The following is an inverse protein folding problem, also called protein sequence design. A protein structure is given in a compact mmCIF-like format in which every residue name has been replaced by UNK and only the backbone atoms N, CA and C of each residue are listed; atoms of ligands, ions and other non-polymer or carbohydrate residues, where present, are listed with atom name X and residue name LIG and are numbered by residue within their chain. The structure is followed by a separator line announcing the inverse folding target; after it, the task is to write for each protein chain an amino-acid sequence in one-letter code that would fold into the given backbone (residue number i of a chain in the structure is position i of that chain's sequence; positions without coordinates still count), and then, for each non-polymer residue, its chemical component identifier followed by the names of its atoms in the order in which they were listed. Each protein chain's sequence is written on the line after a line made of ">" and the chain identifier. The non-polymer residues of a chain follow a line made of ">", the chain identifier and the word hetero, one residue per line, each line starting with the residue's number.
data_IF_068676933827
#
_entry.id   IF_068676933827
#
_cell.length_a   1.000
_cell.length_b   1.000
_cell.length_c   1.000
_cell.angle_alpha   90.00
_cell.angle_beta   90.00
_cell.angle_gamma   90.00
#
_symmetry.space_group_name_H-M   'P 1'
#
loop_
_entity.id
_entity.type
_entity.pdbx_description
1 polymer ?
#
# COMPACT_ATOMS: atom_id res chain seq x y z
N UNK A 1 -13.24 13.70 -8.25
CA UNK A 1 -13.94 12.51 -7.74
C UNK A 1 -14.33 11.94 -8.83
N UNK A 2 -13.90 10.48 -8.76
CA UNK A 2 -13.77 9.72 -10.03
C UNK A 2 -14.43 8.06 -9.37
N UNK A 3 -15.52 7.40 -9.98
CA UNK A 3 -15.92 6.09 -9.36
C UNK A 3 -14.93 4.91 -10.80
N UNK A 4 -14.07 4.24 -9.96
CA UNK A 4 -13.55 3.17 -10.51
C UNK A 4 -14.12 1.49 -10.63
N UNK A 5 -14.39 0.78 -11.78
CA UNK A 5 -14.89 -0.70 -11.19
C UNK A 5 -13.92 -1.50 -11.64
N UNK A 6 -13.81 -2.83 -10.28
CA UNK A 6 -13.19 -3.95 -10.86
C UNK A 6 -14.24 -5.04 -10.27
N UNK A 7 -14.45 -6.59 -10.91
CA UNK A 7 -14.77 -7.67 -10.70
C UNK A 7 -16.46 -6.95 -10.13
N UNK A 8 -17.25 -6.24 -10.81
CA UNK A 8 -18.35 -5.27 -10.30
C UNK A 8 -18.47 -4.61 -8.68
N UNK A 9 -17.44 -4.42 -8.18
CA UNK A 9 -17.47 -3.15 -7.05
C UNK A 9 -16.63 -2.06 -7.49
N UNK A 10 -17.48 -1.73 -6.99
CA UNK A 10 -16.79 0.49 -7.21
C UNK A 10 -16.34 0.94 -6.00
N UNK A 11 -15.11 1.80 -6.23
CA UNK A 11 -14.47 2.27 -5.85
C UNK A 11 -14.81 3.70 -6.32
N UNK A 12 -14.47 4.79 -4.76
CA UNK A 12 -14.65 6.22 -5.07
C UNK A 12 -13.05 6.75 -5.33
N UNK A 13 -12.72 7.19 -5.75
CA UNK A 13 -11.20 8.01 -5.56
C UNK A 13 -11.74 9.68 -5.59
N UNK A 14 -10.98 10.26 -4.35
CA UNK A 14 -11.76 11.59 -4.34
C UNK A 14 -9.88 12.49 -3.66
N UNK A 15 -9.85 13.78 -3.79
CA UNK A 15 -9.01 14.46 -3.07
C UNK A 15 -9.54 15.43 -2.28
N UNK A 16 -8.61 16.10 -1.71
CA UNK A 16 -9.46 17.22 -0.65
C UNK A 16 -7.95 17.72 0.31
N UNK A 17 -8.26 18.63 0.83
CA UNK A 17 -7.86 19.70 2.00
C UNK A 17 -8.35 19.07 3.36
N UNK A 18 -7.15 18.78 4.02
CA UNK A 18 -8.03 17.99 5.04
C UNK A 18 -7.29 18.90 6.40
N UNK A 19 -8.40 19.92 6.91
CA UNK A 19 -7.81 20.76 7.52
C UNK A 19 -7.76 20.41 9.31
N UNK A 20 -8.32 19.65 9.91
CA UNK A 20 -7.32 19.11 10.79
C UNK A 20 -5.86 18.57 10.78
N UNK A 21 -5.52 17.84 9.62
CA UNK A 21 -4.08 17.09 9.56
C UNK A 21 -3.35 18.47 8.49
N UNK A 22 -3.75 19.69 8.40
CA UNK A 22 -3.10 20.56 7.49
C UNK A 22 -2.20 19.44 6.18
N UNK A 23 -3.31 18.86 5.53
CA UNK A 23 -2.60 17.72 4.38
C UNK A 23 -3.74 17.81 3.41
N UNK A 24 -2.93 17.97 2.00
CA UNK A 24 -3.73 17.41 1.09
C UNK A 24 -3.90 15.91 1.13
N UNK A 25 -4.87 15.26 1.16
CA UNK A 25 -5.52 13.90 1.45
C UNK A 25 -5.69 13.34 -0.37
N UNK A 26 -5.39 11.73 -0.73
CA UNK A 26 -5.93 11.39 -1.65
C UNK A 26 -6.75 9.99 -1.48
N UNK A 27 -7.64 9.87 -1.34
CA UNK A 27 -8.60 9.01 -0.64
C UNK A 27 -9.49 7.77 -1.70
N UNK A 28 -8.92 6.50 -1.21
CA UNK A 28 -9.77 5.45 -2.13
C UNK A 28 -10.49 5.22 -1.17
N UNK A 29 -11.46 4.85 -1.73
CA UNK A 29 -12.87 4.07 -0.80
C UNK A 29 -13.73 3.28 -1.31
N UNK A 30 -13.50 1.82 -1.07
CA UNK A 30 -15.30 0.90 -1.66
C UNK A 30 -16.46 1.55 -1.56
N UNK A 31 -16.91 1.41 -2.25
CA UNK A 31 -18.76 2.03 -2.06
C UNK A 31 -19.97 0.48 -2.26
N UNK A 32 -19.13 -0.53 -2.72
CA UNK A 32 -19.95 -1.72 -2.85
C UNK A 32 -20.02 -2.69 -1.48
N UNK A 33 -20.75 -3.39 -0.87
CA UNK A 33 -20.74 -4.20 0.22
C UNK A 33 -21.31 -3.81 1.14
N UNK A 34 -21.07 -4.74 2.07
CA UNK A 34 -21.67 -4.53 3.65
C UNK A 34 -21.15 -3.05 4.43
N UNK A 35 -21.75 -2.59 4.70
CA UNK A 35 -21.31 -1.41 5.65
C UNK A 35 -19.73 -1.72 6.91
N UNK A 36 -18.63 -0.66 6.54
CA UNK A 36 -17.66 -1.14 7.49
C UNK A 36 -17.08 -2.23 7.20
N UNK A 37 -17.43 -3.11 5.84
CA UNK A 37 -16.37 -3.89 5.52
C UNK A 37 -15.52 -3.46 4.23
N UNK A 38 -15.91 -2.20 3.97
CA UNK A 38 -15.21 -1.92 2.36
C UNK A 38 -13.64 -1.56 2.58
N UNK A 39 -12.80 -1.55 1.72
CA UNK A 39 -11.46 -1.50 1.45
C UNK A 39 -11.54 0.40 1.50
N UNK A 40 -10.81 0.94 2.80
CA UNK A 40 -10.34 2.31 2.88
C UNK A 40 -8.96 2.75 2.61
N UNK A 41 -8.40 3.72 1.82
CA UNK A 41 -6.79 4.10 1.65
C UNK A 41 -6.83 5.51 1.57
N UNK A 42 -5.72 6.35 2.63
CA UNK A 42 -5.73 7.25 2.24
C UNK A 42 -3.91 7.54 2.07
N UNK A 43 -3.69 8.45 0.87
CA UNK A 43 -2.54 9.28 1.22
C UNK A 43 -2.56 10.86 1.51
N UNK A 44 -1.69 10.72 2.91
CA UNK A 44 -2.09 12.29 3.22
C UNK A 44 -0.57 13.33 3.16
N UNK A 45 -0.83 13.90 2.07
CA UNK A 45 0.49 14.95 1.69
C UNK A 45 0.39 15.67 3.00
N UNK A 46 1.84 15.88 3.93
CA UNK A 46 1.49 17.57 4.83
C UNK A 46 2.05 18.57 4.21
N UNK A 47 1.07 19.41 4.68
CA UNK A 47 1.25 21.19 4.18
C UNK A 47 2.44 21.79 5.04
N UNK A 48 3.20 22.55 3.86
CA UNK A 48 4.00 23.36 4.91
C UNK A 48 4.15 25.08 4.24
N UNK A 49 2.79 25.50 3.71
CA UNK A 49 2.60 26.58 3.40
C UNK A 49 2.47 27.72 4.67
N UNK A 50 3.30 28.64 4.16
CA UNK A 50 3.37 29.70 5.76
C UNK A 50 1.91 30.72 5.43
N UNK A 51 1.24 30.89 6.38
CA UNK A 51 0.20 31.50 6.47
C UNK A 51 -0.67 32.07 4.85
N UNK A 52 -1.41 31.06 4.54
CA UNK A 52 -2.74 31.45 3.16
C UNK A 52 -1.93 31.44 1.91
N UNK A 53 -0.56 31.01 1.92
CA UNK A 53 -0.30 30.88 0.86
C UNK A 53 -1.28 29.66 -0.19
N UNK A 54 -0.74 29.51 -1.35
CA UNK A 54 -1.32 27.91 -2.38
C UNK A 54 -0.32 26.98 -1.61
N UNK A 55 -1.25 25.48 -1.77
CA UNK A 55 -0.94 24.49 -1.27
C UNK A 55 0.66 23.98 -1.33
N UNK A 56 1.63 24.04 -0.81
CA UNK A 56 3.19 23.67 -1.41
C UNK A 56 3.38 22.04 -0.15
N UNK A 57 3.59 20.99 -0.74
CA UNK A 57 3.89 19.56 -0.10
C UNK A 57 5.34 19.93 0.44
N UNK A 58 5.32 19.10 2.10
CA UNK A 58 6.23 19.00 2.43
C UNK A 58 7.29 18.00 1.82
N UNK A 59 8.26 17.18 1.90
CA UNK A 59 8.99 16.29 1.56
C UNK A 59 8.15 14.88 1.73
N UNK A 60 7.82 14.14 0.54
CA UNK A 60 7.88 12.54 0.25
C UNK A 60 8.07 12.27 1.86
N UNK A 61 9.24 11.98 2.77
CA UNK A 61 8.97 11.51 4.29
C UNK A 61 7.93 12.22 5.07
N UNK A 62 7.13 12.88 4.83
CA UNK A 62 6.09 13.42 5.73
C UNK A 62 4.26 12.94 4.81
N UNK A 63 4.96 11.99 3.66
CA UNK A 63 3.75 11.81 3.13
C UNK A 63 3.47 10.14 4.32
N UNK A 64 2.01 9.85 4.62
CA UNK A 64 1.56 9.10 5.28
C UNK A 64 0.34 8.30 4.29
N UNK A 65 0.57 7.00 4.54
CA UNK A 65 -0.69 6.20 3.63
C UNK A 65 -1.09 5.17 4.49
N UNK A 66 -2.14 5.54 5.02
CA UNK A 66 -3.50 5.00 5.83
C UNK A 66 -4.08 4.16 5.53
N UNK A 67 -3.86 2.62 6.27
CA UNK A 67 -4.89 1.73 5.48
C UNK A 67 -6.10 1.80 6.53
N UNK A 68 -7.83 1.61 6.15
CA UNK A 68 -8.78 1.04 6.53
C UNK A 68 -8.52 -0.48 6.69
N UNK A 69 -9.65 -1.48 7.12
CA UNK A 69 -10.18 -2.43 7.06
C UNK A 69 -10.36 -2.52 5.65
N UNK A 70 -10.34 -3.72 5.26
CA UNK A 70 -11.08 -4.66 4.13
C UNK A 70 -9.79 -4.85 2.80
N UNK A 71 -10.05 -5.38 1.57
CA UNK A 71 -8.99 -6.10 1.01
C UNK A 71 -8.99 -5.18 -0.30
N UNK A 72 -8.11 -4.93 -0.98
CA UNK A 72 -8.00 -3.72 -2.13
C UNK A 72 -7.39 -4.82 -2.94
N UNK A 73 -8.03 -5.03 -4.49
CA UNK A 73 -7.49 -5.35 -5.61
C UNK A 73 -6.15 -4.90 -5.99
N UNK A 74 -5.23 -6.16 -5.73
CA UNK A 74 -3.83 -5.14 -6.44
C UNK A 74 -3.79 -4.20 -7.64
N UNK A 75 -4.64 -4.04 -8.45
CA UNK A 75 -4.97 -3.58 -9.84
C UNK A 75 -5.42 -2.50 -9.51
N UNK A 76 -6.38 -2.30 -8.57
CA UNK A 76 -7.08 -0.75 -8.03
C UNK A 76 -6.21 -0.31 -7.11
N UNK A 77 -5.00 -0.76 -6.28
CA UNK A 77 -4.27 -0.27 -5.82
C UNK A 77 -2.73 0.50 -6.56
N UNK A 78 -2.88 -0.47 -7.91
CA UNK A 78 -1.60 0.44 -8.49
C UNK A 78 -1.86 1.58 -9.30
N UNK A 79 -3.24 1.59 -9.76
CA UNK A 79 -4.00 2.64 -10.23
C UNK A 79 -3.85 3.70 -9.68
N UNK A 80 -4.29 3.48 -8.05
CA UNK A 80 -4.52 4.76 -6.73
C UNK A 80 -3.09 4.98 -6.92
N UNK A 81 -1.79 4.15 -6.46
CA UNK A 81 -0.38 4.82 -6.43
C UNK A 81 -0.46 5.61 -7.73
N UNK A 82 -0.23 5.20 -8.79
CA UNK A 82 -0.14 6.13 -10.22
C UNK A 82 -0.79 7.26 -10.50
N UNK A 83 -2.13 7.06 -9.78
CA UNK A 83 -2.86 8.58 -10.11
C UNK A 83 -1.97 9.33 -8.86
N UNK A 84 -2.08 9.12 -7.69
CA UNK A 84 -1.37 9.62 -7.04
C UNK A 84 0.33 10.43 -6.74
N UNK A 85 1.20 9.77 -7.25
CA UNK A 85 2.32 9.98 -8.23
C UNK A 85 2.42 10.66 -9.53
N UNK A 86 1.36 10.68 -9.59
CA UNK A 86 1.06 11.63 -11.11
C UNK A 86 0.47 13.08 -11.23
N UNK A 87 0.12 13.30 -9.74
CA UNK A 87 -0.80 14.30 -9.23
C UNK A 87 0.29 15.63 -9.35
N UNK A 88 1.92 14.93 -8.97
CA UNK A 88 3.09 15.71 -8.61
C UNK A 88 3.06 16.81 -7.20
N UNK A 89 2.56 16.11 -6.51
CA UNK A 89 2.16 16.42 -4.84
C UNK A 89 3.05 15.64 -4.27
N UNK A 90 3.83 14.53 -4.32
CA UNK A 90 4.68 13.76 -3.70
C UNK A 90 6.15 14.57 -4.25
N UNK A 91 6.70 15.33 -3.31
CA UNK A 91 7.97 15.76 -3.38
C UNK A 91 9.20 15.12 -3.35
N UNK A 92 9.38 14.45 -3.75
CA UNK A 92 10.98 14.03 -3.91
C UNK A 92 12.37 14.72 -3.70
N UNK A 93 12.58 15.15 -2.51
CA UNK A 93 13.96 15.87 -2.32
C UNK A 93 14.89 14.31 -2.76
N UNK A 94 16.46 15.15 -3.10
CA UNK A 94 17.65 14.95 -3.58
C UNK A 94 18.56 14.03 -2.67
N UNK A 95 17.78 13.66 -1.47
CA UNK A 95 18.83 12.57 -0.11
C UNK A 95 17.23 11.88 -0.29
N UNK A 96 17.23 10.96 -0.92
CA UNK A 96 16.91 9.50 -0.76
C UNK A 96 16.98 8.89 -0.07
N UNK A 97 16.31 8.56 1.05
CA UNK A 97 16.68 7.59 2.07
C UNK A 97 16.03 6.20 1.63
N UNK A 98 16.91 5.60 1.21
CA UNK A 98 16.16 4.34 -0.13
C UNK A 98 16.40 3.04 0.94
N UNK A 99 14.93 2.45 0.60
CA UNK A 99 14.50 1.23 1.71
C UNK A 99 15.65 -0.03 0.83
N UNK A 100 16.41 -0.43 1.98
CA UNK A 100 17.00 -1.63 1.56
C UNK A 100 16.69 -2.49 1.97
N UNK A 101 16.40 -3.52 1.06
CA UNK A 101 16.23 -4.86 1.31
C UNK A 101 15.94 -5.99 -0.08
N UNK A 102 15.55 -7.12 0.14
CA UNK A 102 15.49 -8.07 -1.14
C UNK A 102 13.66 -8.96 -0.41
N UNK A 103 12.85 -8.78 -1.40
CA UNK A 103 11.24 -9.19 -0.90
C UNK A 103 11.34 -10.63 -0.89
N UNK A 104 12.31 -11.79 -2.20
CA UNK A 104 12.26 -12.66 -2.53
C UNK A 104 12.92 -13.47 -1.28
N UNK A 105 13.81 -12.80 -0.17
CA UNK A 105 14.01 -13.65 0.84
C UNK A 105 13.38 -13.83 1.81
N UNK A 106 13.11 -15.09 2.40
CA UNK A 106 12.22 -15.05 3.67
C UNK A 106 13.03 -14.35 4.82
N UNK A 107 11.61 -13.94 5.60
CA UNK A 107 12.64 -13.69 6.88
C UNK A 107 13.67 -12.12 6.31
N UNK A 108 13.11 -11.36 5.56
CA UNK A 108 13.49 -10.48 5.88
C UNK A 108 13.90 -9.10 6.55
N UNK A 109 14.41 -8.20 6.88
CA UNK A 109 14.53 -6.64 7.33
C UNK A 109 14.55 -5.66 6.67
N UNK A 110 13.84 -5.00 6.30
CA UNK A 110 14.18 -3.47 5.42
C UNK A 110 14.26 -2.33 6.30
N UNK A 111 15.18 -1.17 5.92
CA UNK A 111 15.01 -0.02 6.63
C UNK A 111 14.77 0.91 6.14
N UNK A 112 13.94 1.62 6.74
CA UNK A 112 13.63 3.17 6.21
C UNK A 112 13.96 4.40 7.37
N UNK A 113 14.94 5.09 7.47
CA UNK A 113 15.87 6.05 8.51
C UNK A 113 15.93 4.78 9.35
N UNK A 114 15.74 5.24 10.83
CA UNK A 114 15.94 4.44 12.21
C UNK A 114 14.62 3.02 12.61
N UNK A 115 13.25 3.31 11.35
CA UNK A 115 12.15 2.15 11.23
C UNK A 115 13.17 1.24 10.34
N UNK A 116 13.02 -0.27 11.55
CA UNK A 116 12.63 -1.41 10.96
C UNK A 116 11.55 -1.90 10.64
N UNK A 117 11.40 -2.80 9.26
CA UNK A 117 10.60 -3.55 8.92
C UNK A 117 10.85 -4.80 8.67
N UNK A 118 9.70 -6.03 9.35
CA UNK A 118 10.17 -7.53 9.03
C UNK A 118 9.24 -7.47 7.43
N UNK A 119 9.82 -8.56 6.91
CA UNK A 119 9.24 -8.63 5.56
C UNK A 119 9.45 -10.29 5.15
N UNK A 120 8.19 -10.58 4.88
CA UNK A 120 8.13 -12.56 4.57
C UNK A 120 7.62 -12.70 3.09
N UNK A 121 7.99 -13.62 2.65
CA UNK A 121 7.73 -13.85 1.25
C UNK A 121 7.70 -15.57 1.53
N UNK A 122 6.48 -16.51 1.60
CA UNK A 122 5.98 -17.70 1.77
C UNK A 122 5.14 -18.23 1.04
N UNK A 123 4.98 -19.61 0.45
CA UNK A 123 4.10 -20.19 -0.13
C UNK A 123 3.11 -20.37 0.77
N UNK A 124 2.19 -20.43 1.33
CA UNK A 124 0.39 -20.31 2.11
C UNK A 124 -0.40 -21.74 1.38
N UNK A 125 0.34 -23.29 1.57
CA UNK A 125 -0.36 -24.23 1.07
C UNK A 125 -1.59 -24.54 1.52
N UNK A 126 -2.51 -23.87 2.53
CA UNK A 126 -3.69 -24.57 3.08
C UNK A 126 -4.53 -23.27 1.96
N UNK A 127 -4.20 -22.31 1.46
CA UNK A 127 -4.75 -21.49 0.70
C UNK A 127 -4.17 -21.19 -0.63
N UNK A 128 -3.42 -22.43 -0.75
CA UNK A 128 -2.60 -21.97 -2.57
C UNK A 128 -2.76 -20.80 -3.13
N UNK A 129 -1.88 -20.30 -2.36
CA UNK A 129 -1.53 -18.64 -2.87
C UNK A 129 -0.07 -18.93 -2.20
N UNK A 130 0.75 -17.59 -2.92
CA UNK A 130 1.96 -17.16 -2.61
C UNK A 130 1.46 -15.63 -1.82
N UNK A 131 1.83 -15.56 -0.72
CA UNK A 131 2.18 -14.33 0.38
C UNK A 131 3.18 -13.20 0.42
N UNK A 132 3.15 -12.26 0.31
CA UNK A 132 4.09 -11.55 1.23
C UNK A 132 3.19 -10.61 1.81
N UNK A 133 4.05 -10.51 2.92
CA UNK A 133 3.73 -9.49 4.62
C UNK A 133 4.99 -8.45 4.21
N UNK A 134 4.44 -7.42 4.94
CA UNK A 134 5.30 -6.18 5.34
C UNK A 134 4.61 -5.72 6.73
N UNK A 135 5.33 -6.40 8.02
CA UNK A 135 5.11 -6.42 9.27
C UNK A 135 5.91 -4.45 9.73
N UNK A 136 5.07 -3.81 10.25
CA UNK A 136 5.19 -2.44 10.70
C UNK A 136 5.58 -2.61 12.29
N UNK A 137 6.89 -1.78 12.48
CA UNK A 137 6.94 -1.72 14.26
C UNK A 137 5.41 -1.25 14.57
N UNK A 138 5.07 -2.05 15.76
CA UNK A 138 3.85 -1.53 16.58
C UNK A 138 4.56 -1.49 17.66
N UNK A 139 4.47 -0.46 18.77
CA UNK A 139 5.09 0.05 20.09
C UNK A 139 4.65 -1.15 21.36
N UNK A 140 2.95 -1.34 20.75
CA UNK A 140 2.49 -2.49 21.44
C UNK A 140 2.84 -3.70 20.57
N UNK A 141 3.45 -4.36 21.08
CA UNK A 141 3.98 -6.18 21.25
C UNK A 141 2.66 -7.08 20.72
N UNK A 142 1.78 -6.67 21.14
CA UNK A 142 0.77 -7.29 21.21
C UNK A 142 -0.01 -7.16 19.85
N UNK A 143 -0.40 -6.06 19.12
CA UNK A 143 -0.47 -5.79 17.91
C UNK A 143 -0.15 -6.24 16.84
N UNK A 144 -0.57 -7.23 15.63
CA UNK A 144 -0.29 -7.52 14.50
C UNK A 144 -0.30 -6.43 14.14
N UNK A 145 0.30 -5.96 13.56
CA UNK A 145 0.17 -5.03 12.63
C UNK A 145 0.86 -5.03 11.28
N UNK A 146 0.27 -5.28 9.95
CA UNK A 146 1.35 -5.89 8.83
C UNK A 146 0.17 -5.51 7.47
N UNK A 147 1.14 -5.42 6.44
CA UNK A 147 0.09 -5.59 5.31
C UNK A 147 0.69 -7.55 4.85
N UNK A 148 -0.61 -7.71 4.34
CA UNK A 148 -0.53 -9.07 3.56
C UNK A 148 -0.94 -8.93 2.35
N UNK A 149 -0.13 -9.62 1.00
CA UNK A 149 -0.58 -9.23 -0.56
C UNK A 149 -0.75 -10.88 -0.76
N UNK A 150 -1.80 -11.80 -1.32
CA UNK A 150 -1.85 -12.80 -1.75
C UNK A 150 -2.01 -12.76 -3.51
N UNK A 151 -1.11 -13.97 -4.12
CA UNK A 151 -0.76 -14.16 -5.31
C UNK A 151 -1.59 -15.75 -5.31
N UNK A 152 -2.68 -15.39 -5.82
CA UNK A 152 -2.97 -17.26 -6.54
C UNK A 152 -2.35 -18.35 -7.19
N UNK A 153 -2.12 -19.06 -6.90
CA UNK A 153 -1.42 -20.21 -7.30
C UNK A 153 -2.41 -20.88 -8.60
N UNK A 154 -2.39 -20.94 -9.29
CA UNK A 154 -3.60 -21.54 -10.68
C UNK A 154 -2.97 -23.13 -10.35
N UNK A 155 -2.02 -23.82 -9.94
CA UNK A 155 -1.51 -25.11 -10.02
C UNK A 155 -1.49 -25.97 -8.71
N UNK A 156 -2.23 -26.13 -7.99
CA UNK A 156 -1.92 -26.20 -6.29
C UNK A 156 -0.85 -27.58 -5.96
N UNK A 157 -0.90 -28.25 -7.01
CA UNK A 157 -0.20 -29.69 -7.06
C UNK A 157 0.79 -29.84 -7.92
N UNK A 158 1.54 -28.64 -8.55
CA UNK A 158 2.74 -28.45 -9.22
C UNK A 158 3.50 -27.22 -9.47
N UNK A 159 4.57 -27.05 -9.87
CA UNK A 159 5.24 -25.90 -9.67
C UNK A 159 4.65 -24.73 -8.98
N UNK A 160 4.45 -23.83 -8.44
CA UNK A 160 3.66 -22.55 -8.71
C UNK A 160 3.67 -22.06 -9.98
N UNK A 161 2.28 -21.56 -10.37
CA UNK A 161 1.88 -20.82 -11.42
C UNK A 161 0.99 -19.44 -10.81
N UNK A 162 1.90 -18.40 -10.90
CA UNK A 162 0.95 -17.29 -10.27
C UNK A 162 -0.06 -16.79 -11.17
N UNK A 163 -1.80 -16.10 -10.63
CA UNK A 163 -2.51 -15.75 -10.90
C UNK A 163 -1.98 -14.45 -12.38
N UNK A 164 -3.11 -14.12 -12.34
CA UNK A 164 -2.53 -12.50 -12.75
C UNK A 164 -2.95 -11.40 -12.14
N UNK A 165 -2.65 -9.99 -12.15
CA UNK A 165 -2.32 -9.13 -10.99
C UNK A 165 -3.92 -8.63 -10.80
N UNK A 166 -4.91 -8.88 -12.07
CA UNK A 166 -6.54 -8.64 -11.01
C UNK A 166 -6.73 -9.73 -10.37
N UNK A 167 -6.29 -11.04 -9.84
CA UNK A 167 -6.41 -11.71 -8.84
C UNK A 167 -5.74 -11.27 -7.48
N UNK A 168 -4.34 -11.10 -7.60
CA UNK A 168 -3.73 -10.77 -6.56
C UNK A 168 -4.63 -10.00 -5.22
N UNK A 169 -4.52 -9.65 -4.35
CA UNK A 169 -5.30 -8.57 -3.52
C UNK A 169 -4.27 -8.42 -2.45
N UNK A 170 -4.14 -7.01 -1.62
CA UNK A 170 -3.80 -6.60 -0.49
C UNK A 170 -4.61 -6.57 0.68
N UNK A 171 -4.22 -7.15 1.54
CA UNK A 171 -5.12 -6.96 2.99
C UNK A 171 -4.89 -6.65 4.09
N UNK A 172 -4.78 -4.96 4.40
CA UNK A 172 -4.44 -4.48 6.12
C UNK A 172 -4.80 -5.18 7.23
N UNK A 173 -3.90 -5.68 7.97
CA UNK A 173 -4.51 -6.31 9.56
C UNK A 173 -3.84 -4.80 10.52
N UNK A 174 -4.74 -4.94 11.02
CA UNK A 174 -4.22 -3.82 12.04
C UNK A 174 -4.90 -2.31 11.24
N UNK A 175 -3.96 -1.57 12.13
CA UNK A 175 -3.82 0.15 11.85
C UNK A 175 -2.55 0.64 10.99
N UNK A 176 -2.67 0.15 9.98
CA UNK A 176 -1.39 0.22 9.24
C UNK A 176 -1.18 1.59 8.83
N UNK A 177 0.07 2.65 9.22
CA UNK A 177 0.35 3.70 8.63
C UNK A 177 1.56 3.47 8.27
N UNK A 178 2.16 3.74 6.78
CA UNK A 178 3.35 3.59 5.47
C UNK A 178 4.00 4.80 5.69
N UNK A 179 5.24 5.43 5.78
CA UNK A 179 6.00 6.02 5.21
C UNK A 179 5.48 5.64 3.46
N UNK A 180 5.09 6.89 2.48
CA UNK A 180 4.76 6.72 0.80
C UNK A 180 6.28 5.78 0.41
N UNK A 181 7.31 6.24 0.94
CA UNK A 181 8.76 5.38 0.37
C UNK A 181 8.71 3.93 0.35
N UNK A 182 8.19 3.83 1.66
CA UNK A 182 8.50 2.26 2.18
C UNK A 182 7.01 1.57 1.46
N UNK A 183 5.78 2.37 1.01
CA UNK A 183 4.78 1.59 0.60
C UNK A 183 5.23 1.45 -0.78
N UNK A 184 5.55 2.92 -1.63
CA UNK A 184 6.08 2.52 -3.31
C UNK A 184 7.22 1.18 -3.08
N UNK A 185 8.02 1.09 -2.31
CA UNK A 185 9.20 0.10 -2.83
C UNK A 185 8.36 -1.19 -2.19
N UNK A 186 7.79 -1.26 -1.38
CA UNK A 186 7.00 -2.37 -1.41
C UNK A 186 6.10 -2.87 -2.20
N UNK A 187 5.39 -2.13 -2.89
CA UNK A 187 4.30 -2.27 -4.29
C UNK A 187 5.47 -2.86 -4.88
N UNK A 188 6.59 -2.37 -5.74
CA UNK A 188 7.42 -2.42 -6.28
C UNK A 188 8.33 -3.36 -6.43
N UNK A 189 8.76 -4.18 -5.26
CA UNK A 189 9.36 -5.37 -4.91
C UNK A 189 8.49 -6.57 -5.03
N UNK A 190 7.15 -6.40 -4.77
CA UNK A 190 6.44 -7.56 -5.20
C UNK A 190 6.04 -7.46 -6.71
N UNK A 191 5.87 -6.12 -7.30
CA UNK A 191 5.51 -6.38 -8.89
C UNK A 191 7.58 -6.93 -9.49
N UNK A 192 8.33 -6.99 -8.74
CA UNK A 192 9.52 -7.75 -9.55
C UNK A 192 9.62 -8.98 -9.22
N UNK A 193 9.22 -9.47 -8.29
CA UNK A 193 9.26 -10.40 -8.11
C UNK A 193 8.71 -11.96 -8.99
N UNK A 194 8.34 -11.61 -9.67
CA UNK A 194 7.81 -12.13 -11.15
C UNK A 194 6.91 -13.35 -10.45
N UNK A 195 6.35 -13.31 -9.46
CA UNK A 195 5.30 -13.85 -9.03
C UNK A 195 3.92 -13.62 -9.05
N UNK A 196 3.36 -12.37 -9.84
CA UNK A 196 2.41 -12.00 -9.96
C UNK A 196 2.48 -11.99 -11.95
N UNK A 197 1.78 -12.47 -12.79
CA UNK A 197 1.40 -12.79 -14.38
C UNK A 197 1.00 -10.86 -14.53
N UNK A 198 1.58 -10.41 -15.17
CA UNK A 198 1.14 -9.35 -15.71
C UNK A 198 -0.05 -9.19 -17.03
#
# INVERSE_FOLDING_TARGET
>A
MEIWEHDGNLYEVSSYYCLPDDAWTYALQGITGPPGTEPHLDVSVADKTPDKGPFAPKSQHYVVVSFGPGSIPWLVLRRFRDHVQASGDIATNSQQTEVVGDIRRSNNAWHYGDQRCEVNSFYFSDREVWCYELCVPDPDPNTNTYLEVLVPDLTPNGPFTPATVDRAVLTPHGKVNLPWPLFTHFMSAVESAEDIAT
#
